data_IF_754080917795
#
_entry.id   IF_754080917795
#
_cell.length_a   1.000
_cell.length_b   1.000
_cell.length_c   1.000
_cell.angle_alpha   90.00
_cell.angle_beta   90.00
_cell.angle_gamma   90.00
#
_symmetry.space_group_name_H-M   'P 1'
#
loop_
_entity.id
_entity.type
_entity.pdbx_description
1 polymer ?
#
# COMPACT_ATOMS: atom_id res chain seq x y z
N UNK A 1 17.57 97.85 -47.83
CA UNK A 1 18.07 98.25 -46.76
C UNK A 1 16.63 98.74 -45.57
N UNK A 2 16.84 97.46 -44.27
CA UNK A 2 15.85 97.20 -43.43
C UNK A 2 15.36 98.64 -42.17
N UNK A 3 14.52 97.85 -41.78
CA UNK A 3 13.97 98.32 -40.08
C UNK A 3 12.91 97.55 -39.80
N UNK A 4 13.12 95.88 -38.84
CA UNK A 4 12.80 95.49 -38.31
C UNK A 4 11.80 96.22 -36.59
N UNK A 5 10.89 96.41 -36.65
CA UNK A 5 11.00 95.60 -34.98
C UNK A 5 10.80 96.36 -33.91
N UNK A 6 9.85 96.00 -32.91
CA UNK A 6 9.36 95.66 -31.54
C UNK A 6 8.30 96.02 -30.84
N UNK A 7 7.30 95.62 -30.60
CA UNK A 7 6.72 95.14 -29.75
C UNK A 7 6.55 95.99 -28.07
N UNK A 8 5.08 95.14 -27.61
CA UNK A 8 4.81 95.46 -26.42
C UNK A 8 3.27 95.49 -26.63
N UNK A 9 2.56 94.83 -26.19
CA UNK A 9 1.15 94.77 -25.23
C UNK A 9 -0.27 95.40 -24.82
N UNK A 10 -1.43 94.92 -25.99
CA UNK A 10 -2.46 94.65 -25.34
C UNK A 10 -3.06 95.67 -24.31
N UNK A 11 -4.35 95.80 -24.38
CA UNK A 11 -5.60 95.77 -23.40
C UNK A 11 -6.69 96.40 -23.83
N UNK A 12 -8.19 96.37 -23.97
CA UNK A 12 -8.82 94.92 -24.01
C UNK A 12 -10.29 95.28 -24.12
N UNK A 13 -11.20 94.87 -24.53
CA UNK A 13 -12.34 93.93 -24.25
C UNK A 13 -12.83 94.63 -25.69
N UNK A 14 -14.75 94.06 -25.88
CA UNK A 14 -14.98 92.91 -25.58
C UNK A 14 -15.62 91.89 -26.44
N UNK A 15 -15.32 90.76 -26.23
CA UNK A 15 -16.49 89.73 -26.63
C UNK A 15 -17.25 88.42 -26.13
N UNK A 16 -18.63 88.98 -26.16
CA UNK A 16 -19.78 87.86 -26.51
C UNK A 16 -19.65 86.17 -26.02
N UNK A 17 -19.87 85.77 -24.83
CA UNK A 17 -20.68 84.55 -24.51
C UNK A 17 -21.32 83.58 -25.45
N UNK A 18 -20.14 82.66 -25.81
CA UNK A 18 -20.53 81.72 -26.50
C UNK A 18 -19.44 80.68 -25.99
N UNK A 19 -20.74 79.88 -24.46
CA UNK A 19 -19.83 78.59 -23.70
C UNK A 19 -20.31 77.28 -25.48
N UNK A 20 -18.65 77.21 -25.29
CA UNK A 20 -18.32 75.72 -25.72
C UNK A 20 -17.76 75.13 -24.62
N UNK A 21 -18.79 74.19 -23.81
CA UNK A 21 -18.77 73.31 -23.23
C UNK A 21 -17.83 72.06 -24.40
N UNK A 22 -17.11 71.23 -23.17
CA UNK A 22 -16.65 69.72 -23.54
C UNK A 22 -14.86 69.93 -24.34
N UNK A 23 -14.46 69.74 -23.61
CA UNK A 23 -12.62 69.13 -24.11
C UNK A 23 -12.40 68.39 -22.89
N UNK A 24 -12.72 66.79 -23.05
CA UNK A 24 -12.45 66.06 -22.18
C UNK A 24 -10.84 66.46 -22.10
N UNK A 25 -10.09 66.60 -20.62
CA UNK A 25 -8.56 66.16 -20.61
C UNK A 25 -8.51 65.49 -20.51
N UNK A 26 -8.20 63.88 -21.72
CA UNK A 26 -7.55 63.02 -22.36
C UNK A 26 -7.23 62.85 -23.47
N UNK A 27 -5.84 62.29 -23.40
CA UNK A 27 -5.42 62.15 -24.96
C UNK A 27 -6.33 61.06 -25.47
N UNK A 28 -6.80 61.54 -26.99
CA UNK A 28 -7.11 60.72 -27.78
C UNK A 28 -6.08 60.05 -28.85
N UNK A 29 -5.36 59.72 -28.71
CA UNK A 29 -4.35 59.11 -29.11
C UNK A 29 -4.40 57.48 -29.49
N UNK A 30 -4.61 57.65 -30.85
CA UNK A 30 -4.97 56.47 -31.70
C UNK A 30 -3.99 55.47 -30.92
N UNK A 31 -4.32 54.22 -30.63
CA UNK A 31 -3.66 53.18 -30.04
C UNK A 31 -3.14 52.64 -31.41
N UNK A 32 -1.99 52.54 -31.29
CA UNK A 32 -1.32 51.95 -32.88
C UNK A 32 -1.65 50.65 -33.17
N UNK A 33 -2.50 50.41 -33.83
CA UNK A 33 -3.50 49.07 -34.55
C UNK A 33 -2.47 48.09 -35.10
N UNK A 34 -1.47 47.81 -35.58
CA UNK A 34 -1.00 47.70 -36.04
C UNK A 34 0.45 47.20 -35.05
N UNK A 35 0.45 47.90 -34.04
CA UNK A 35 1.58 47.17 -32.62
C UNK A 35 0.45 46.42 -32.02
N UNK A 36 -0.26 46.57 -31.89
CA UNK A 36 -1.40 45.00 -31.04
C UNK A 36 -1.34 44.54 -31.60
N UNK A 37 -1.37 44.23 -33.15
CA UNK A 37 -1.50 43.11 -33.88
C UNK A 37 -0.17 42.24 -33.85
N UNK A 38 0.64 43.13 -34.38
CA UNK A 38 2.59 42.42 -34.07
C UNK A 38 2.60 41.50 -32.10
N UNK A 39 2.18 42.25 -31.10
CA UNK A 39 1.88 42.15 -30.14
C UNK A 39 1.23 41.10 -29.87
N UNK A 40 0.29 40.62 -30.22
CA UNK A 40 -0.82 39.92 -30.28
C UNK A 40 -0.29 38.81 -31.08
N UNK A 41 0.24 38.79 -31.89
CA UNK A 41 0.79 37.25 -33.02
C UNK A 41 2.34 37.13 -32.23
N UNK A 42 3.00 38.48 -32.05
CA UNK A 42 4.25 37.56 -30.61
C UNK A 42 3.66 36.90 -29.22
N UNK A 43 3.09 37.44 -28.77
CA UNK A 43 2.28 36.96 -27.82
C UNK A 43 1.96 35.26 -28.34
N UNK A 44 0.80 35.63 -28.81
CA UNK A 44 0.67 33.70 -29.34
C UNK A 44 1.72 33.20 -29.94
N UNK A 45 2.58 33.86 -30.93
CA UNK A 45 3.62 32.84 -31.08
C UNK A 45 4.67 32.19 -30.16
N UNK A 46 4.42 33.34 -28.64
CA UNK A 46 5.29 32.84 -27.35
C UNK A 46 5.15 31.64 -26.72
N UNK A 47 3.47 32.05 -26.85
CA UNK A 47 2.96 30.57 -25.84
C UNK A 47 2.56 29.35 -26.50
N UNK A 48 2.33 29.63 -27.80
CA UNK A 48 2.86 28.56 -28.83
C UNK A 48 4.25 27.57 -28.48
N UNK A 49 5.23 28.18 -28.65
CA UNK A 49 6.57 27.79 -28.22
C UNK A 49 6.76 27.34 -26.79
N UNK A 50 6.46 28.00 -25.96
CA UNK A 50 6.47 27.80 -24.63
C UNK A 50 5.87 26.64 -24.37
N UNK A 51 4.02 26.33 -25.03
CA UNK A 51 3.27 24.82 -24.84
C UNK A 51 4.18 24.12 -24.88
N UNK A 52 4.99 24.09 -26.53
CA UNK A 52 5.91 22.83 -27.35
C UNK A 52 6.72 22.16 -26.11
N UNK A 53 7.17 23.40 -25.73
CA UNK A 53 8.53 22.84 -24.84
C UNK A 53 8.10 22.37 -23.44
N UNK A 54 7.03 22.93 -23.26
CA UNK A 54 6.40 22.07 -21.66
C UNK A 54 6.14 20.69 -22.06
N UNK A 55 5.45 20.49 -23.17
CA UNK A 55 5.00 19.21 -23.39
C UNK A 55 5.82 18.05 -23.49
N UNK A 56 6.95 18.86 -24.28
CA UNK A 56 8.32 18.15 -24.96
C UNK A 56 8.81 17.29 -23.53
N UNK A 57 8.93 18.58 -22.13
CA UNK A 57 9.80 18.20 -21.25
C UNK A 57 9.16 17.54 -20.61
N UNK A 58 7.66 17.68 -20.29
CA UNK A 58 6.50 16.67 -19.76
C UNK A 58 6.84 14.98 -19.91
N UNK A 59 6.91 15.09 -21.56
CA UNK A 59 6.76 13.52 -21.96
C UNK A 59 8.12 13.19 -21.92
N UNK A 60 9.67 14.13 -22.00
CA UNK A 60 11.00 13.15 -21.43
C UNK A 60 10.56 12.92 -20.04
N UNK A 61 10.24 13.65 -18.93
CA UNK A 61 10.42 13.66 -17.28
C UNK A 61 9.17 12.44 -17.02
N UNK A 62 8.17 11.67 -17.71
CA UNK A 62 7.41 11.03 -17.72
C UNK A 62 7.80 9.93 -18.31
N UNK A 63 8.79 10.12 -19.69
CA UNK A 63 9.29 8.79 -20.28
C UNK A 63 10.49 8.17 -19.39
N UNK A 64 11.29 9.46 -18.69
CA UNK A 64 12.05 8.71 -17.86
C UNK A 64 11.79 8.20 -16.51
N UNK A 65 10.68 8.42 -15.54
CA UNK A 65 10.08 8.01 -14.46
C UNK A 65 9.56 6.32 -14.79
N UNK A 66 9.12 6.09 -16.23
CA UNK A 66 8.07 4.76 -16.48
C UNK A 66 9.52 3.91 -16.42
N UNK A 67 10.41 4.28 -17.13
CA UNK A 67 11.71 3.60 -17.17
C UNK A 67 12.45 3.20 -15.81
N UNK A 68 12.16 3.87 -14.92
CA UNK A 68 13.27 4.09 -13.51
C UNK A 68 12.56 2.99 -12.65
N UNK A 69 10.61 3.05 -12.65
CA UNK A 69 9.85 2.27 -12.29
C UNK A 69 9.49 1.50 -12.25
N UNK A 70 9.99 0.25 -13.47
CA UNK A 70 9.39 -0.49 -14.02
C UNK A 70 8.26 -1.17 -14.51
N UNK A 71 8.04 -2.54 -14.67
CA UNK A 71 6.35 -2.79 -14.88
C UNK A 71 5.68 -2.66 -13.59
N UNK A 72 4.37 -2.35 -13.82
CA UNK A 72 3.19 -2.22 -13.05
C UNK A 72 3.42 -3.64 -12.06
N UNK A 73 3.74 -3.56 -10.76
CA UNK A 73 3.73 -4.76 -10.04
C UNK A 73 2.67 -4.54 -8.82
N UNK A 74 2.09 -5.56 -8.44
CA UNK A 74 0.86 -5.66 -7.50
C UNK A 74 1.52 -4.45 -5.87
N UNK A 75 2.63 -4.04 -6.04
CA UNK A 75 2.66 -3.03 -4.58
C UNK A 75 3.46 -1.28 -5.89
N UNK A 76 3.16 -1.33 -6.89
CA UNK A 76 3.64 0.21 -7.41
C UNK A 76 1.75 0.57 -7.90
N UNK A 77 1.17 -0.11 -7.42
CA UNK A 77 -0.48 0.49 -8.04
C UNK A 77 -0.74 1.40 -7.42
N UNK A 78 0.01 1.99 -6.18
CA UNK A 78 -0.58 2.87 -5.24
C UNK A 78 -0.19 4.66 -4.96
N UNK A 79 0.86 4.76 -6.06
CA UNK A 79 1.56 6.11 -7.08
C UNK A 79 0.88 6.94 -7.15
N UNK A 80 -0.40 6.54 -7.90
CA UNK A 80 -1.13 7.07 -8.41
C UNK A 80 -2.55 7.60 -8.35
N UNK A 81 -2.39 8.72 -7.39
CA UNK A 81 -3.50 9.39 -6.91
C UNK A 81 -4.76 8.83 -7.10
N UNK A 82 -5.16 8.13 -5.72
CA UNK A 82 -6.61 6.94 -5.31
C UNK A 82 -7.37 7.33 -6.63
N UNK A 83 -7.63 8.26 -7.23
CA UNK A 83 -8.86 7.95 -8.35
C UNK A 83 -7.99 7.75 -9.98
N UNK A 84 -6.75 7.66 -10.58
CA UNK A 84 -6.49 7.65 -12.01
C UNK A 84 -5.74 5.75 -11.96
N UNK A 85 -5.50 5.35 -10.63
CA UNK A 85 -5.08 3.59 -11.04
C UNK A 85 -6.13 2.93 -11.24
N UNK A 86 -7.48 3.11 -10.96
CA UNK A 86 -8.69 2.00 -11.67
C UNK A 86 -9.10 2.34 -13.06
N UNK A 87 -8.83 3.29 -13.64
CA UNK A 87 -8.89 3.24 -15.15
C UNK A 87 -8.05 3.63 -15.92
N UNK A 88 -6.92 2.77 -15.67
CA UNK A 88 -5.60 2.92 -17.20
C UNK A 88 -4.94 4.31 -17.39
N UNK A 89 -4.91 5.37 -16.19
CA UNK A 89 -4.30 6.43 -16.20
C UNK A 89 -5.17 7.60 -16.60
N UNK A 90 -6.71 7.24 -17.18
CA UNK A 90 -7.30 8.26 -17.90
C UNK A 90 -8.45 8.54 -16.34
N UNK A 91 -8.27 9.97 -16.39
CA UNK A 91 -8.96 10.48 -14.93
C UNK A 91 -10.86 10.58 -15.36
N UNK A 92 -11.10 9.52 -16.07
CA UNK A 92 -12.81 9.51 -16.19
C UNK A 92 -13.54 9.83 -14.63
N UNK A 93 -14.67 10.74 -14.41
CA UNK A 93 -15.12 11.04 -13.54
C UNK A 93 -14.49 11.85 -12.36
N UNK A 94 -14.84 13.34 -12.40
CA UNK A 94 -15.09 13.94 -11.53
C UNK A 94 -16.33 13.99 -10.66
N UNK A 95 -16.92 12.99 -10.90
CA UNK A 95 -17.96 12.39 -10.20
C UNK A 95 -17.68 12.57 -8.69
N UNK A 96 -18.29 13.18 -8.33
CA UNK A 96 -18.84 13.45 -6.28
C UNK A 96 -19.62 12.66 -6.38
N UNK A 97 -19.03 10.96 -6.63
CA UNK A 97 -20.02 9.87 -6.18
C UNK A 97 -19.96 9.00 -4.79
N UNK A 98 -21.32 9.52 -3.87
CA UNK A 98 -21.38 8.56 -2.90
C UNK A 98 -21.24 7.06 -3.42
N UNK A 99 -21.52 7.27 -4.67
CA UNK A 99 -21.88 5.48 -4.95
C UNK A 99 -20.31 5.07 -5.12
N UNK A 100 -19.70 5.98 -5.59
CA UNK A 100 -17.98 5.20 -5.59
C UNK A 100 -16.96 5.02 -4.38
N UNK A 101 -17.77 5.72 -3.09
CA UNK A 101 -17.54 5.78 -1.57
C UNK A 101 -17.71 4.60 -1.25
N UNK A 102 -18.89 4.54 -1.67
CA UNK A 102 -19.52 3.15 -0.90
C UNK A 102 -19.11 1.86 -1.83
N UNK A 103 -18.79 1.46 -2.78
CA UNK A 103 -18.26 0.71 -3.78
C UNK A 103 -16.85 0.22 -3.01
N UNK A 104 -16.06 1.64 -2.26
CA UNK A 104 -14.56 1.12 -2.00
C UNK A 104 -14.60 0.61 -0.79
N UNK A 105 -15.48 1.36 0.09
CA UNK A 105 -15.83 0.73 1.49
C UNK A 105 -15.81 -0.64 1.48
N UNK A 106 -17.18 -1.36 0.26
CA UNK A 106 -17.70 -2.71 0.22
C UNK A 106 -16.30 -3.73 -0.32
N UNK A 107 -15.63 -2.98 -0.94
CA UNK A 107 -14.23 -3.49 -1.25
C UNK A 107 -13.27 -3.67 -0.31
N UNK A 108 -12.92 -3.04 0.53
CA UNK A 108 -12.48 -2.70 2.07
C UNK A 108 -13.11 -3.86 2.91
N UNK A 109 -14.17 -3.81 3.44
CA UNK A 109 -15.22 -4.77 3.79
C UNK A 109 -14.70 -6.09 3.75
N UNK A 110 -15.03 -6.30 2.14
CA UNK A 110 -14.49 -7.74 1.52
C UNK A 110 -13.49 -8.38 1.74
N UNK A 111 -12.23 -7.13 1.63
CA UNK A 111 -10.92 -7.59 1.30
C UNK A 111 -10.64 -7.96 3.23
N UNK A 112 -10.93 -6.92 3.93
CA UNK A 112 -10.52 -6.66 5.17
C UNK A 112 -12.00 -7.43 6.17
N UNK A 113 -12.62 -8.37 6.41
CA UNK A 113 -13.28 -8.58 7.30
C UNK A 113 -13.49 -8.29 8.19
N UNK A 114 -14.20 -8.05 9.29
CA UNK A 114 -14.06 -7.60 10.32
C UNK A 114 -13.37 -8.52 11.45
N UNK A 115 -12.45 -8.19 12.38
CA UNK A 115 -11.98 -8.91 13.22
C UNK A 115 -12.71 -9.55 14.49
N UNK A 116 -13.23 -11.09 14.21
CA UNK A 116 -14.58 -11.63 14.96
C UNK A 116 -13.42 -12.05 16.05
N UNK A 117 -13.79 -11.48 17.42
CA UNK A 117 -13.47 -12.38 18.34
C UNK A 117 -14.38 -13.76 18.45
N UNK A 118 -13.34 -14.85 18.53
CA UNK A 118 -14.02 -16.05 18.97
C UNK A 118 -15.28 -15.83 20.08
N UNK A 119 -16.27 -16.37 20.01
CA UNK A 119 -17.28 -16.21 21.04
C UNK A 119 -17.44 -17.64 22.26
N UNK A 120 -16.53 -18.42 21.71
CA UNK A 120 -16.24 -19.05 22.98
C UNK A 120 -14.90 -19.07 23.81
N UNK A 121 -14.69 -19.67 24.62
CA UNK A 121 -13.46 -19.41 25.43
C UNK A 121 -12.03 -19.96 25.35
N UNK A 122 -12.42 -20.72 23.72
CA UNK A 122 -11.27 -20.80 23.04
C UNK A 122 -10.77 -22.64 23.29
N UNK A 123 -11.09 -22.85 24.79
CA UNK A 123 -10.52 -24.25 24.60
C UNK A 123 -10.61 -25.82 23.54
N UNK A 124 -11.51 -25.87 23.23
CA UNK A 124 -12.44 -26.46 22.16
C UNK A 124 -10.87 -26.18 20.86
N UNK A 125 -10.81 -25.10 20.26
CA UNK A 125 -9.93 -24.64 19.61
C UNK A 125 -8.55 -25.17 19.56
N UNK A 126 -8.04 -24.65 20.61
CA UNK A 126 -6.76 -25.26 21.18
C UNK A 126 -6.42 -26.43 21.23
N UNK A 127 -7.75 -27.26 22.07
CA UNK A 127 -7.76 -28.74 22.30
C UNK A 127 -7.81 -29.63 20.99
N UNK A 128 -8.25 -28.83 19.91
CA UNK A 128 -8.47 -29.75 18.71
C UNK A 128 -6.65 -29.52 17.59
N UNK A 129 -6.42 -28.62 18.03
CA UNK A 129 -5.12 -28.16 17.49
C UNK A 129 -3.91 -29.10 18.25
N UNK A 130 -3.74 -28.88 19.46
CA UNK A 130 -2.93 -29.71 20.11
C UNK A 130 -3.02 -31.20 20.05
N UNK A 131 -4.43 -31.67 19.94
CA UNK A 131 -4.46 -33.43 19.41
C UNK A 131 -3.95 -33.36 17.91
N UNK A 132 -4.38 -32.49 17.37
CA UNK A 132 -3.22 -32.47 15.57
C UNK A 132 -1.87 -32.57 15.72
N UNK A 133 -1.30 -31.87 16.98
CA UNK A 133 0.05 -31.60 16.62
C UNK A 133 0.50 -33.27 17.55
N UNK A 134 0.08 -33.68 18.45
CA UNK A 134 0.34 -34.87 18.85
C UNK A 134 0.58 -35.94 18.04
N UNK A 135 -0.87 -36.01 17.02
CA UNK A 135 -0.44 -36.81 16.21
C UNK A 135 0.31 -37.00 15.16
N UNK A 136 0.80 -35.43 14.63
CA UNK A 136 2.37 -35.27 13.62
C UNK A 136 3.22 -35.74 14.36
N UNK A 137 3.55 -35.64 15.63
CA UNK A 137 4.82 -35.88 16.52
C UNK A 137 5.16 -37.28 16.88
N UNK A 138 3.73 -37.84 16.93
CA UNK A 138 3.76 -39.45 18.00
C UNK A 138 3.88 -40.25 16.63
N UNK A 139 3.78 -40.19 15.61
CA UNK A 139 3.07 -41.15 14.28
C UNK A 139 3.94 -40.57 13.03
N UNK A 140 4.00 -41.71 12.23
CA UNK A 140 4.56 -41.04 11.33
C UNK A 140 3.47 -40.84 10.28
N UNK A 141 3.94 -39.54 9.08
CA UNK A 141 3.24 -38.80 8.49
C UNK A 141 3.78 -39.17 7.08
N UNK A 142 3.23 -38.41 6.01
CA UNK A 142 3.71 -38.02 4.75
C UNK A 142 3.14 -36.94 4.70
N UNK A 143 3.89 -35.69 3.86
CA UNK A 143 3.43 -34.55 3.07
C UNK A 143 2.99 -34.62 1.65
N UNK A 144 1.39 -34.56 1.59
CA UNK A 144 1.53 -34.79 0.05
C UNK A 144 2.13 -33.46 -1.02
N UNK A 145 3.04 -33.80 -1.74
CA UNK A 145 3.64 -32.98 -2.95
C UNK A 145 5.08 -32.73 -2.50
N UNK A 146 5.52 -33.50 -1.09
CA UNK A 146 7.31 -32.91 -1.08
C UNK A 146 8.36 -34.22 -1.24
N UNK A 147 7.97 -34.77 -1.96
CA UNK A 147 8.59 -36.56 -2.41
C UNK A 147 8.33 -37.68 -1.50
N UNK A 148 9.07 -38.32 -1.45
CA UNK A 148 9.74 -39.57 -0.60
C UNK A 148 10.17 -39.34 0.67
N UNK A 149 9.77 -37.92 1.19
CA UNK A 149 10.24 -37.40 2.50
C UNK A 149 9.26 -37.63 3.34
N UNK A 150 9.30 -38.75 4.67
CA UNK A 150 8.37 -39.13 5.52
C UNK A 150 8.91 -38.52 6.72
N UNK A 151 7.95 -38.31 7.69
CA UNK A 151 8.23 -37.69 8.82
C UNK A 151 8.07 -38.45 9.78
N UNK A 152 8.64 -38.22 10.42
CA UNK A 152 9.42 -39.26 11.97
C UNK A 152 8.96 -38.80 13.26
N UNK A 153 8.35 -40.12 13.80
CA UNK A 153 7.84 -39.13 15.67
C UNK A 153 8.97 -38.47 16.29
N UNK A 154 8.89 -37.75 17.01
CA UNK A 154 9.97 -37.14 17.62
C UNK A 154 10.76 -37.76 18.58
N UNK A 155 10.22 -39.50 18.95
CA UNK A 155 10.97 -39.77 20.18
C UNK A 155 11.85 -40.39 19.13
N UNK A 156 12.14 -41.15 17.65
CA UNK A 156 12.82 -41.29 16.45
C UNK A 156 13.51 -40.41 16.13
N UNK A 157 13.16 -39.43 16.21
CA UNK A 157 14.25 -38.05 15.83
C UNK A 157 14.83 -37.97 16.64
N UNK A 158 15.17 -37.61 17.92
CA UNK A 158 15.20 -37.56 19.17
C UNK A 158 16.86 -38.45 18.86
N UNK A 159 15.96 -40.10 18.65
CA UNK A 159 17.45 -41.20 18.97
C UNK A 159 18.43 -40.90 17.33
N UNK A 160 17.53 -40.61 16.60
CA UNK A 160 18.84 -40.48 15.51
C UNK A 160 19.13 -39.02 15.80
N UNK A 161 19.15 -38.63 16.23
CA UNK A 161 20.32 -36.96 16.83
C UNK A 161 21.10 -37.89 17.73
N UNK A 162 20.73 -38.24 18.85
CA UNK A 162 21.61 -38.79 20.07
C UNK A 162 22.56 -40.01 18.63
N UNK A 163 22.28 -40.56 18.23
CA UNK A 163 23.18 -41.32 17.36
C UNK A 163 23.78 -41.03 16.07
N UNK A 164 23.61 -40.12 15.07
CA UNK A 164 24.15 -39.24 14.31
C UNK A 164 25.07 -37.93 14.97
N UNK A 165 24.25 -37.53 15.81
CA UNK A 165 24.73 -35.99 16.35
C UNK A 165 23.86 -35.04 15.40
N UNK A 166 23.59 -33.55 15.43
CA UNK A 166 23.01 -32.72 15.38
C UNK A 166 23.64 -32.49 13.86
N UNK A 167 23.25 -32.18 12.51
CA UNK A 167 23.43 -31.64 11.72
C UNK A 167 24.03 -30.67 11.35
N UNK A 168 25.26 -30.33 11.56
CA UNK A 168 25.38 -28.84 11.25
C UNK A 168 25.70 -28.60 9.97
N UNK A 169 24.78 -27.56 9.57
CA UNK A 169 24.51 -26.72 8.55
C UNK A 169 25.79 -26.05 8.19
N UNK A 170 26.84 -25.71 7.07
CA UNK A 170 27.43 -24.90 7.58
C UNK A 170 27.46 -23.99 6.16
N UNK A 171 26.16 -23.75 6.27
CA UNK A 171 25.31 -22.46 5.75
C UNK A 171 25.08 -21.14 7.31
N UNK A 172 26.48 -20.28 7.10
CA UNK A 172 27.16 -19.02 7.29
C UNK A 172 25.98 -18.72 8.71
N UNK A 173 26.26 -18.73 9.91
CA UNK A 173 26.33 -18.18 11.12
C UNK A 173 26.81 -17.07 10.55
N UNK A 174 25.82 -15.90 9.63
CA UNK A 174 26.11 -14.56 9.32
C UNK A 174 25.86 -13.94 10.89
N UNK A 175 27.14 -13.74 11.61
CA UNK A 175 27.24 -12.55 12.55
C UNK A 175 25.85 -11.49 12.55
N UNK A 176 24.64 -11.72 13.23
CA UNK A 176 23.50 -10.72 12.97
C UNK A 176 24.45 -9.80 13.91
N UNK A 177 25.12 -8.46 13.48
CA UNK A 177 25.60 -7.12 13.98
C UNK A 177 24.31 -6.59 14.91
N UNK A 178 24.49 -6.84 16.23
CA UNK A 178 23.53 -6.85 17.08
C UNK A 178 23.37 -5.15 16.95
N UNK A 179 22.07 -4.36 16.81
CA UNK A 179 21.65 -2.98 16.66
C UNK A 179 21.67 -2.38 17.89
N UNK A 180 22.33 -1.43 17.93
CA UNK A 180 21.90 -0.61 19.41
C UNK A 180 20.27 -0.20 19.47
N UNK A 181 19.84 -1.26 20.78
CA UNK A 181 18.94 -1.64 21.15
C UNK A 181 18.17 -3.11 21.35
N UNK A 182 19.25 -3.80 20.56
CA UNK A 182 19.10 -5.63 20.74
C UNK A 182 19.51 -5.94 22.22
N UNK A 183 18.53 -5.78 23.25
CA UNK A 183 18.60 -6.62 24.40
C UNK A 183 18.40 -8.45 24.19
N UNK A 184 19.16 -9.38 24.65
CA UNK A 184 19.32 -10.47 24.99
C UNK A 184 17.70 -10.85 25.27
N UNK A 185 16.58 -11.19 24.76
CA UNK A 185 15.49 -11.67 25.82
C UNK A 185 15.94 -12.46 26.71
N UNK A 186 16.04 -12.55 28.21
CA UNK A 186 16.66 -13.31 29.16
C UNK A 186 14.73 -13.30 29.48
N UNK A 187 15.25 -14.68 29.54
CA UNK A 187 13.90 -15.92 29.76
C UNK A 187 14.26 -15.85 31.24
N UNK A 188 12.80 -15.25 31.44
CA UNK A 188 12.65 -14.73 33.00
C UNK A 188 11.48 -15.90 33.41
N UNK A 189 11.65 -17.20 33.53
CA UNK A 189 10.78 -18.16 34.20
C UNK A 189 10.37 -18.12 35.51
N UNK A 190 9.32 -18.33 35.75
CA UNK A 190 9.06 -19.93 36.08
C UNK A 190 8.50 -20.58 34.66
N UNK A 191 8.95 -21.15 33.85
CA UNK A 191 9.01 -21.92 32.86
C UNK A 191 7.24 -23.26 33.41
N UNK A 192 6.34 -22.40 34.26
CA UNK A 192 5.31 -22.74 33.92
C UNK A 192 4.15 -22.07 32.81
N UNK A 193 4.30 -22.53 32.00
CA UNK A 193 2.65 -23.16 31.49
C UNK A 193 2.06 -22.05 30.84
N UNK A 194 2.13 -21.83 30.02
CA UNK A 194 1.55 -21.69 28.46
C UNK A 194 1.49 -22.69 27.96
N UNK A 195 2.16 -23.64 28.41
CA UNK A 195 2.11 -25.30 27.57
C UNK A 195 1.33 -26.17 28.10
N UNK A 196 0.53 -25.77 29.39
CA UNK A 196 0.10 -27.33 30.13
C UNK A 196 -1.14 -27.14 29.50
N UNK A 197 -1.40 -28.67 29.24
CA UNK A 197 -3.00 -28.71 29.07
C UNK A 197 -3.44 -28.16 29.87
N UNK A 198 -4.90 -27.82 29.21
CA UNK A 198 -6.12 -27.50 29.87
C UNK A 198 -6.54 -28.58 30.54
N UNK A 199 -7.69 -28.37 31.76
CA UNK A 199 -8.18 -29.51 32.29
C UNK A 199 -9.21 -29.93 31.06
N UNK A 200 -9.91 -29.26 30.17
CA UNK A 200 -10.92 -29.82 29.10
C UNK A 200 -10.06 -30.93 28.38
N UNK A 201 -8.87 -30.43 27.93
CA UNK A 201 -7.66 -31.05 27.14
C UNK A 201 -7.48 -32.28 27.91
N UNK A 202 -7.41 -32.86 29.61
CA UNK A 202 -7.02 -34.17 29.92
C UNK A 202 -8.20 -34.78 29.91
N UNK A 203 -9.39 -34.20 29.94
CA UNK A 203 -10.42 -35.00 29.95
C UNK A 203 -10.80 -35.77 28.70
N UNK A 204 -10.46 -35.00 27.55
CA UNK A 204 -10.53 -35.40 26.17
C UNK A 204 -9.88 -36.49 25.47
N UNK A 205 -8.66 -36.17 26.05
CA UNK A 205 -7.32 -37.23 25.74
C UNK A 205 -7.74 -38.40 26.65
N UNK A 206 -7.89 -38.57 28.29
CA UNK A 206 -8.41 -39.60 28.57
C UNK A 206 -9.53 -40.49 28.13
N UNK A 207 -11.03 -39.92 27.68
CA UNK A 207 -11.65 -40.32 26.90
C UNK A 207 -11.74 -40.99 25.74
N UNK A 208 -10.16 -40.46 25.11
CA UNK A 208 -10.21 -40.85 23.52
C UNK A 208 -8.85 -41.88 24.18
N UNK A 209 -8.10 -42.17 24.73
CA UNK A 209 -7.32 -43.21 25.30
C UNK A 209 -8.06 -44.58 25.29
N UNK A 210 -8.84 -43.96 26.66
CA UNK A 210 -10.43 -45.03 27.13
C UNK A 210 -10.88 -45.90 25.63
N UNK A 211 -11.69 -45.22 24.87
CA UNK A 211 -11.95 -45.39 23.57
C UNK A 211 -10.98 -46.50 22.38
N UNK A 212 -9.70 -45.92 22.35
CA UNK A 212 -8.65 -46.64 21.87
C UNK A 212 -8.47 -47.78 22.03
N UNK A 213 -8.22 -48.00 23.91
CA UNK A 213 -7.75 -49.40 24.73
C UNK A 213 -9.29 -50.41 24.40
N UNK A 214 -10.59 -50.17 24.55
CA UNK A 214 -11.58 -50.59 24.08
C UNK A 214 -11.33 -50.91 22.89
N UNK A 215 -11.54 -50.26 22.01
CA UNK A 215 -11.75 -50.75 20.66
C UNK A 215 -10.11 -51.72 20.47
N UNK A 216 -8.96 -51.77 20.92
CA UNK A 216 -7.77 -52.57 20.89
C UNK A 216 -8.27 -54.12 21.41
N UNK A 217 -8.93 -53.92 22.57
CA UNK A 217 -9.53 -55.28 23.42
C UNK A 217 -10.67 -55.77 22.71
N UNK A 218 -11.19 -55.27 21.94
CA UNK A 218 -12.46 -55.63 21.25
C UNK A 218 -11.79 -56.47 19.67
N UNK A 219 -10.66 -55.34 19.31
CA UNK A 219 -10.41 -56.21 17.84
C UNK A 219 -9.14 -57.91 18.31
N UNK A 220 -9.12 -57.49 19.41
CA UNK A 220 -8.50 -58.87 19.76
C UNK A 220 -9.18 -59.73 20.12
N UNK A 221 -9.71 -59.27 21.24
CA UNK A 221 -10.85 -60.54 21.49
C UNK A 221 -11.91 -61.32 20.14
N UNK A 222 -12.24 -60.00 19.26
CA UNK A 222 -12.44 -61.10 17.80
C UNK A 222 -11.85 -61.68 16.52
N UNK A 223 -10.31 -61.75 16.84
CA UNK A 223 -9.03 -62.53 16.44
C UNK A 223 -8.77 -63.48 17.18
N UNK A 224 -9.25 -63.89 18.31
CA UNK A 224 -9.23 -64.97 18.90
C UNK A 224 -10.23 -65.74 19.00
N UNK A 225 -11.56 -65.43 18.44
CA UNK A 225 -12.85 -66.00 18.35
C UNK A 225 -12.76 -66.29 16.59
N UNK A 226 -11.91 -65.65 15.88
CA UNK A 226 -11.56 -66.38 14.43
C UNK A 226 -10.89 -67.39 14.10
N UNK A 227 -10.37 -68.45 15.11
CA UNK A 227 -9.70 -69.68 14.71
C UNK A 227 -10.37 -70.50 15.34
#
# INVERSE_FOLDING_TARGET
>A
MPTNEHDLKQHGEPDQKGRSTESPGYETTDVNVNGVVVFLAGLGGFLVVFFVFCFVMGKVINSAIQKADGPTTKWNHTSDFAGAALNGGKREDLASDPEMEQKQLQQLTATFPSPRLDIDDGEQSTADLHAREDLLLDYYSTVPGEGSNIRIPITRAMELIAQRGLPVNTQTAATTTLMAGDDKPEIQAPLTTGFARTGYELDTIEARAEKMSYGKAESEAKAEHAH
#
